data_IF_084844174573
#
_entry.id   IF_084844174573
#
_cell.length_a   1.000
_cell.length_b   1.000
_cell.length_c   1.000
_cell.angle_alpha   90.00
_cell.angle_beta   90.00
_cell.angle_gamma   90.00
#
_symmetry.space_group_name_H-M   'P 1'
#
loop_
_entity.id
_entity.type
_entity.pdbx_description
1 polymer ?
#
# COMPACT_ATOMS: atom_id res chain seq x y z
N UNK A 1 9.79 29.12 -10.25
CA UNK A 1 8.73 28.60 -10.93
C UNK A 1 7.49 29.66 -10.18
N UNK A 2 6.66 30.37 -10.40
CA UNK A 2 6.06 31.34 -10.16
C UNK A 2 4.84 30.71 -9.53
N UNK A 3 4.36 30.90 -7.89
CA UNK A 3 3.48 30.36 -7.46
C UNK A 3 1.78 30.03 -8.16
N UNK A 4 1.60 30.58 -8.97
CA UNK A 4 0.46 30.53 -9.81
C UNK A 4 0.49 29.68 -11.17
N UNK A 5 1.81 28.90 -11.38
CA UNK A 5 2.25 28.16 -12.42
C UNK A 5 2.21 26.71 -12.11
N UNK A 6 2.49 26.76 -10.53
CA UNK A 6 2.40 25.14 -9.82
C UNK A 6 1.45 24.28 -9.72
N UNK A 7 0.04 24.88 -9.50
CA UNK A 7 -1.02 24.57 -9.78
C UNK A 7 -1.49 23.80 -11.25
N UNK A 8 -1.42 24.23 -12.26
CA UNK A 8 -1.82 23.86 -13.71
C UNK A 8 -0.62 22.43 -14.02
N UNK A 9 1.07 22.49 -13.49
CA UNK A 9 1.63 21.34 -13.41
C UNK A 9 1.36 20.51 -12.51
N UNK A 10 0.66 20.33 -11.10
CA UNK A 10 0.25 20.07 -10.31
C UNK A 10 -0.76 19.12 -10.79
N UNK A 11 -1.92 19.66 -11.67
CA UNK A 11 -3.19 19.30 -12.16
C UNK A 11 -2.55 18.06 -13.93
N UNK A 12 -1.75 18.62 -14.15
CA UNK A 12 -0.96 17.74 -15.36
C UNK A 12 -0.49 16.35 -14.25
N UNK A 13 0.32 16.68 -14.07
CA UNK A 13 0.75 15.82 -13.04
C UNK A 13 -0.30 14.70 -12.38
N UNK A 14 -1.00 15.23 -11.56
CA UNK A 14 -2.45 14.26 -11.32
C UNK A 14 -3.03 13.80 -12.38
N UNK A 15 -3.32 14.52 -13.25
CA UNK A 15 -3.54 13.74 -14.75
C UNK A 15 -2.80 12.69 -14.94
N UNK A 16 -1.70 12.63 -15.19
CA UNK A 16 -0.87 11.82 -15.79
C UNK A 16 -0.81 10.04 -14.88
N UNK A 17 -0.72 10.51 -13.30
CA UNK A 17 -0.86 9.73 -12.18
C UNK A 17 -2.25 8.82 -12.47
N UNK A 18 -3.15 9.76 -12.79
CA UNK A 18 -4.73 9.48 -12.89
C UNK A 18 -4.97 8.22 -13.46
N UNK A 19 -4.58 8.33 -15.18
CA UNK A 19 -4.56 8.03 -16.30
C UNK A 19 -3.88 6.13 -15.87
N UNK A 20 -2.27 6.58 -15.49
CA UNK A 20 -1.10 5.58 -15.55
C UNK A 20 -2.20 4.35 -13.86
N UNK A 21 -2.54 5.04 -12.83
CA UNK A 21 -3.50 4.55 -12.11
C UNK A 21 -4.57 3.89 -12.56
N UNK A 22 -5.29 3.98 -13.74
CA UNK A 22 -6.79 3.20 -13.74
C UNK A 22 -6.21 2.33 -15.05
N UNK A 23 -5.39 2.91 -15.89
CA UNK A 23 -4.92 2.01 -16.70
C UNK A 23 -3.89 0.42 -16.43
N UNK A 24 -3.29 0.89 -15.34
CA UNK A 24 -2.74 -0.17 -14.89
C UNK A 24 -2.65 -1.36 -14.68
N UNK A 25 -4.09 -1.65 -13.40
CA UNK A 25 -4.52 -2.70 -13.70
C UNK A 25 -5.62 -3.35 -14.54
N UNK A 26 -5.74 -2.12 -15.58
CA UNK A 26 -6.87 -3.00 -17.01
C UNK A 26 -5.40 -3.68 -18.25
N UNK A 27 -4.25 -3.13 -18.27
CA UNK A 27 -3.40 -3.18 -19.54
C UNK A 27 -2.56 -4.48 -18.57
N UNK A 28 -2.25 -4.58 -17.07
CA UNK A 28 -1.83 -5.58 -16.37
C UNK A 28 -2.52 -7.27 -16.46
N UNK A 29 -3.93 -6.92 -16.53
CA UNK A 29 -4.93 -7.80 -16.36
C UNK A 29 -5.26 -8.54 -17.88
N UNK A 30 -5.02 -7.61 -18.98
CA UNK A 30 -5.23 -7.98 -20.26
C UNK A 30 -3.84 -8.53 -20.73
N UNK A 31 -2.29 -8.25 -20.24
CA UNK A 31 -1.24 -9.01 -20.40
C UNK A 31 -1.45 -10.72 -20.01
N UNK A 32 -2.00 -10.32 -18.68
CA UNK A 32 -1.90 -11.59 -17.70
C UNK A 32 -2.69 -12.70 -18.57
N UNK A 33 -4.36 -12.36 -18.88
CA UNK A 33 -5.27 -13.38 -19.85
C UNK A 33 -4.88 -13.25 -21.18
N UNK A 34 -3.84 -12.90 -21.79
CA UNK A 34 -3.29 -13.31 -23.26
C UNK A 34 -2.20 -14.27 -23.09
N UNK A 35 -3.01 -15.55 -23.54
CA UNK A 35 -2.00 -16.78 -23.40
C UNK A 35 -0.73 -16.72 -24.05
N UNK A 36 -0.45 -15.61 -24.84
CA UNK A 36 1.12 -15.65 -25.12
C UNK A 36 2.00 -14.50 -24.74
N UNK A 37 1.28 -13.84 -24.17
CA UNK A 37 1.93 -12.78 -23.26
C UNK A 37 2.19 -13.26 -21.42
N UNK A 38 0.99 -13.70 -20.90
CA UNK A 38 1.24 -14.12 -19.23
C UNK A 38 1.96 -13.19 -19.04
N UNK A 39 1.75 -13.65 -17.22
CA UNK A 39 2.34 -12.42 -16.22
C UNK A 39 3.91 -11.63 -16.70
N UNK A 40 4.49 -12.67 -17.43
CA UNK A 40 6.19 -12.20 -17.16
C UNK A 40 6.46 -10.63 -18.01
N UNK A 41 5.08 -10.40 -18.75
CA UNK A 41 5.00 -9.34 -19.60
C UNK A 41 4.41 -7.66 -19.16
N UNK A 42 4.19 -8.05 -17.64
CA UNK A 42 3.86 -7.03 -17.10
C UNK A 42 5.12 -6.33 -16.43
N UNK A 43 6.57 -7.07 -16.29
CA UNK A 43 7.54 -6.59 -16.18
C UNK A 43 8.03 -5.95 -17.30
N UNK A 44 7.97 -6.42 -18.22
CA UNK A 44 8.68 -5.95 -19.76
C UNK A 44 7.98 -4.84 -20.21
N UNK A 45 6.55 -4.27 -20.21
CA UNK A 45 5.99 -3.83 -20.47
C UNK A 45 6.22 -1.93 -20.30
N UNK A 46 6.78 -2.48 -19.13
CA UNK A 46 7.29 -0.69 -18.84
C UNK A 46 8.74 -0.27 -19.33
N UNK A 47 9.39 -1.27 -19.30
CA UNK A 47 10.75 -1.23 -20.50
C UNK A 47 10.99 0.39 -20.88
N UNK A 48 9.93 0.08 -21.99
CA UNK A 48 10.09 0.69 -23.03
C UNK A 48 9.54 1.93 -23.03
N UNK A 49 8.47 2.43 -22.22
CA UNK A 49 8.19 3.66 -21.61
C UNK A 49 9.48 4.61 -20.78
N UNK A 50 9.81 3.28 -20.22
CA UNK A 50 11.07 3.97 -19.37
C UNK A 50 12.00 4.91 -20.09
N UNK A 51 12.53 3.90 -21.07
CA UNK A 51 13.50 4.31 -22.04
C UNK A 51 12.68 5.69 -23.33
N UNK A 52 11.78 5.28 -23.36
CA UNK A 52 11.66 6.77 -23.91
C UNK A 52 11.25 7.87 -23.02
N UNK A 53 11.43 7.53 -21.70
CA UNK A 53 11.20 8.83 -20.91
C UNK A 53 12.57 8.98 -20.30
N UNK A 54 13.52 8.10 -20.27
CA UNK A 54 14.89 8.97 -20.10
C UNK A 54 15.70 9.55 -21.41
N UNK A 55 14.87 8.85 -22.60
CA UNK A 55 15.13 9.72 -23.91
C UNK A 55 14.57 11.26 -24.06
N UNK A 56 13.74 11.04 -23.71
CA UNK A 56 12.65 12.86 -23.96
C UNK A 56 13.85 13.58 -22.62
N UNK A 57 14.08 13.14 -21.36
CA UNK A 57 14.63 13.65 -20.36
C UNK A 57 15.62 14.14 -20.68
N UNK A 58 16.83 12.98 -20.86
CA UNK A 58 18.28 13.78 -21.81
C UNK A 58 18.00 14.73 -22.79
N UNK A 59 17.03 14.59 -23.72
CA UNK A 59 16.95 15.51 -25.13
C UNK A 59 16.35 16.84 -24.31
N UNK A 60 15.60 16.80 -23.68
CA UNK A 60 14.82 18.67 -23.37
C UNK A 60 14.81 18.73 -22.05
N UNK A 61 15.36 18.06 -20.58
CA UNK A 61 15.92 18.31 -19.81
C UNK A 61 17.40 19.18 -19.51
N UNK A 62 17.30 20.34 -19.74
CA UNK A 62 18.45 21.30 -19.47
C UNK A 62 18.31 22.11 -17.99
N UNK A 63 19.04 21.86 -16.95
CA UNK A 63 18.89 21.91 -15.72
C UNK A 63 20.37 22.60 -15.63
N UNK A 64 20.21 23.92 -14.85
CA UNK A 64 21.77 24.62 -14.73
C UNK A 64 22.45 23.70 -13.82
N UNK A 65 23.59 22.84 -13.88
CA UNK A 65 24.24 21.83 -13.09
C UNK A 65 24.85 23.38 -11.52
N UNK A 66 23.69 23.57 -10.75
CA UNK A 66 24.58 24.09 -8.79
C UNK A 66 25.30 22.33 -9.31
N UNK A 67 26.72 23.31 -9.09
CA UNK A 67 27.49 21.97 -8.30
C UNK A 67 27.33 22.41 -6.89
N UNK A 68 27.29 21.48 -5.99
CA UNK A 68 27.23 21.55 -4.75
C UNK A 68 27.43 20.17 -3.65
N UNK A 69 29.31 20.45 -3.35
CA UNK A 69 29.62 19.31 -2.59
C UNK A 69 28.84 18.95 -1.59
N UNK A 70 28.30 17.85 -1.64
CA UNK A 70 27.34 16.81 -0.93
C UNK A 70 28.15 15.65 -0.70
N UNK A 71 28.39 15.69 1.01
CA UNK A 71 28.65 14.55 1.96
C UNK A 71 27.43 13.27 2.13
N UNK A 72 27.31 12.53 1.20
CA UNK A 72 26.56 11.57 1.00
C UNK A 72 26.49 10.06 2.33
N UNK A 73 25.66 10.70 3.31
CA UNK A 73 25.46 9.11 4.59
C UNK A 73 25.22 7.85 4.29
N UNK A 74 26.38 7.45 3.68
CA UNK A 74 26.41 6.31 3.21
C UNK A 74 26.05 5.03 4.19
N UNK A 75 26.44 5.39 5.28
CA UNK A 75 26.43 4.36 6.45
C UNK A 75 25.17 3.97 7.16
N UNK A 76 24.53 5.77 7.37
CA UNK A 76 23.03 5.74 7.65
C UNK A 76 21.83 4.96 6.63
N UNK A 77 22.46 5.55 5.44
CA UNK A 77 21.64 4.54 4.50
C UNK A 77 21.51 3.42 4.61
N UNK A 78 22.91 2.75 4.55
CA UNK A 78 22.45 1.71 4.86
C UNK A 78 22.34 0.85 6.19
N UNK A 79 22.32 1.50 7.62
CA UNK A 79 21.70 1.06 8.64
C UNK A 79 20.03 0.98 8.31
N UNK A 80 19.25 2.35 7.88
CA UNK A 80 18.37 2.32 7.69
C UNK A 80 17.58 1.25 6.78
N UNK A 81 18.37 0.97 5.76
CA UNK A 81 17.50 -0.27 4.36
C UNK A 81 17.93 -1.32 5.09
N UNK A 82 19.35 -1.75 6.11
CA UNK A 82 19.14 -3.16 6.81
C UNK A 82 18.48 -3.22 8.11
N UNK A 83 17.68 -2.03 8.70
CA UNK A 83 17.18 -2.05 9.73
C UNK A 83 15.67 -2.64 9.04
N UNK A 84 15.48 -1.83 8.08
CA UNK A 84 13.77 -1.67 7.54
C UNK A 84 14.19 -3.33 7.02
N UNK A 85 14.77 -3.56 5.85
CA UNK A 85 14.70 -5.06 5.55
C UNK A 85 14.76 -6.43 6.49
N UNK A 86 15.60 -6.20 7.34
CA UNK A 86 15.68 -7.29 8.41
C UNK A 86 14.12 -7.32 9.02
N UNK A 87 13.08 -6.37 9.44
CA UNK A 87 11.81 -6.09 9.89
C UNK A 87 11.09 -6.98 8.98
N UNK A 88 11.06 -6.25 7.78
CA UNK A 88 10.21 -6.59 6.84
C UNK A 88 10.45 -8.00 6.21
N UNK A 89 11.37 -9.16 6.16
CA UNK A 89 11.68 -10.40 5.88
C UNK A 89 11.25 -11.00 7.29
N UNK A 90 11.05 -10.48 8.54
CA UNK A 90 10.63 -10.69 9.86
C UNK A 90 9.30 -11.54 9.71
N UNK A 91 8.62 -9.77 9.27
CA UNK A 91 7.18 -10.13 8.87
C UNK A 91 6.51 -10.55 7.90
N UNK A 92 7.58 -10.96 6.87
CA UNK A 92 7.06 -11.59 5.46
C UNK A 92 7.05 -13.29 6.02
N UNK A 93 7.84 -13.29 6.44
CA UNK A 93 8.49 -15.62 6.99
C UNK A 93 7.88 -15.79 8.12
N UNK A 94 7.91 -14.54 8.82
CA UNK A 94 7.37 -15.56 10.46
C UNK A 94 6.18 -16.21 10.40
N UNK A 95 5.82 -17.10 11.01
CA UNK A 95 4.70 -17.76 10.51
C UNK A 95 4.32 -18.47 9.22
N UNK A 96 5.70 -18.91 8.29
CA UNK A 96 5.13 -19.86 7.56
C UNK A 96 6.95 -20.71 7.52
N UNK A 97 7.87 -19.86 7.67
CA UNK A 97 9.16 -20.85 7.68
C UNK A 97 9.91 -21.01 8.94
N UNK A 98 9.38 -20.25 9.95
CA UNK A 98 9.45 -20.03 11.28
C UNK A 98 8.78 -19.56 12.11
N UNK A 99 8.03 -19.75 13.40
CA UNK A 99 7.70 -19.40 13.91
C UNK A 99 7.29 -18.02 14.82
N UNK A 100 6.43 -17.64 15.41
CA UNK A 100 6.36 -15.86 15.41
C UNK A 100 7.23 -16.21 16.86
N UNK A 101 7.63 -16.99 17.88
CA UNK A 101 7.99 -17.03 18.97
C UNK A 101 9.51 -18.16 18.83
N UNK A 102 10.72 -17.46 17.44
CA UNK A 102 11.57 -18.53 17.55
C UNK A 102 13.09 -17.61 17.52
N UNK A 103 13.99 -18.25 17.54
CA UNK A 103 15.30 -17.48 17.77
C UNK A 103 15.46 -16.85 16.73
N UNK A 104 15.26 -17.30 15.59
CA UNK A 104 15.20 -16.70 14.32
C UNK A 104 14.23 -15.23 14.52
N UNK A 105 13.09 -14.69 14.64
CA UNK A 105 12.30 -13.52 14.61
C UNK A 105 13.12 -13.00 16.05
N UNK A 106 13.91 -13.67 17.20
CA UNK A 106 14.40 -12.64 18.09
C UNK A 106 16.06 -12.12 17.48
N UNK A 107 16.47 -12.76 16.75
CA UNK A 107 17.50 -12.04 15.65
C UNK A 107 16.67 -11.19 14.87
N UNK A 108 16.33 -11.34 13.80
CA UNK A 108 15.70 -10.32 12.96
C UNK A 108 14.90 -9.03 13.80
N UNK A 109 14.36 -9.30 14.60
CA UNK A 109 13.50 -8.18 15.39
C UNK A 109 14.75 -7.75 16.03
N UNK A 110 15.26 -8.02 17.25
CA UNK A 110 16.45 -7.31 17.72
C UNK A 110 17.87 -6.71 16.95
N UNK A 111 17.99 -7.31 15.94
CA UNK A 111 18.88 -6.88 15.31
C UNK A 111 18.35 -5.69 13.97
N UNK A 112 17.26 -6.21 13.85
CA UNK A 112 16.40 -4.75 12.86
C UNK A 112 16.42 -3.65 14.02
N UNK A 113 15.64 -4.02 14.91
CA UNK A 113 15.88 -2.78 16.13
C UNK A 113 17.07 -2.17 16.47
N UNK A 114 18.15 -2.92 16.56
CA UNK A 114 19.59 -2.33 16.85
C UNK A 114 20.23 -1.66 15.48
N UNK A 115 20.08 -1.93 14.55
CA UNK A 115 20.43 -1.57 13.76
C UNK A 115 19.71 -0.24 13.21
N UNK A 116 18.37 0.23 13.35
CA UNK A 116 17.73 1.16 13.41
C UNK A 116 17.93 2.53 14.56
N UNK A 117 18.10 1.76 15.41
CA UNK A 117 18.53 2.39 16.80
C UNK A 117 20.35 3.00 16.64
N UNK A 118 21.52 2.63 15.62
CA UNK A 118 22.42 2.88 15.33
C UNK A 118 22.06 3.55 14.25
N UNK A 119 21.18 3.31 13.32
CA UNK A 119 20.99 4.40 12.21
C UNK A 119 20.53 5.87 13.06
N UNK A 120 19.90 6.01 14.14
CA UNK A 120 19.12 7.70 14.72
C UNK A 120 20.40 7.72 15.06
N UNK A 121 21.35 7.33 15.71
CA UNK A 121 22.45 7.84 16.30
C UNK A 121 23.21 8.07 15.22
N UNK A 122 23.58 8.04 14.23
CA UNK A 122 24.31 7.94 13.13
C UNK A 122 23.86 9.29 12.63
N UNK A 123 22.48 9.05 12.03
CA UNK A 123 21.88 10.58 11.28
C UNK A 123 21.70 11.77 12.39
N UNK A 124 21.84 11.44 13.22
CA UNK A 124 21.95 12.96 14.06
C UNK A 124 23.38 13.29 14.37
N UNK A 125 24.49 12.94 14.20
CA UNK A 125 25.77 13.04 13.96
C UNK A 125 26.12 13.52 12.54
N UNK A 126 25.67 13.24 11.31
CA UNK A 126 25.92 13.47 9.88
C UNK A 126 25.61 14.85 9.77
N UNK A 127 26.75 15.34 9.23
CA UNK A 127 26.77 16.91 8.40
C UNK A 127 25.64 17.08 7.46
N UNK A 128 25.25 15.89 6.28
CA UNK A 128 23.96 15.86 6.10
C UNK A 128 23.64 14.50 6.22
N UNK A 129 22.58 14.24 6.75
CA UNK A 129 21.75 13.57 7.17
C UNK A 129 20.35 13.04 5.90
N UNK A 130 20.30 11.73 5.93
CA UNK A 130 19.35 11.23 4.62
C UNK A 130 17.79 11.47 5.51
N UNK A 131 18.12 11.40 6.66
CA UNK A 131 16.37 11.82 7.87
C UNK A 131 16.38 12.82 8.61
N UNK A 132 16.62 14.20 7.98
CA UNK A 132 17.03 14.88 9.13
C UNK A 132 15.87 14.76 10.05
N UNK A 133 16.38 14.82 11.32
CA UNK A 133 15.93 14.34 12.14
C UNK A 133 15.20 14.84 13.23
N UNK A 134 15.59 16.35 13.01
CA UNK A 134 14.97 17.53 13.37
C UNK A 134 13.53 18.29 12.52
N UNK A 135 13.39 17.44 11.48
CA UNK A 135 12.28 18.17 11.03
C UNK A 135 11.00 16.75 11.66
N UNK A 136 11.19 16.20 12.74
CA UNK A 136 10.39 15.45 13.37
C UNK A 136 10.33 15.90 14.98
N UNK A 137 10.98 17.07 15.30
CA UNK A 137 10.73 17.98 16.31
C UNK A 137 9.29 18.96 15.96
N UNK A 138 9.07 19.17 14.75
CA UNK A 138 7.69 19.63 14.20
C UNK A 138 6.46 18.35 14.37
N UNK A 139 5.33 18.71 15.34
CA UNK A 139 4.53 18.03 15.70
C UNK A 139 3.69 17.59 14.21
N UNK A 140 3.37 18.61 13.30
CA UNK A 140 2.58 18.37 11.81
C UNK A 140 3.88 17.32 11.59
N UNK A 141 4.54 17.16 11.04
CA UNK A 141 5.01 16.49 10.39
C UNK A 141 5.29 15.19 11.42
N UNK A 142 5.42 15.07 11.95
CA UNK A 142 5.18 13.40 13.25
C UNK A 142 4.08 13.01 12.71
N UNK A 143 2.74 13.93 13.27
CA UNK A 143 1.42 13.24 12.86
C UNK A 143 1.12 12.81 11.67
N UNK A 144 1.53 13.46 10.39
CA UNK A 144 1.52 13.45 9.04
C UNK A 144 2.23 12.22 8.80
N UNK A 145 3.12 11.63 9.12
CA UNK A 145 4.29 10.45 9.08
C UNK A 145 3.69 9.02 10.08
N UNK A 146 3.22 9.66 10.77
CA UNK A 146 2.12 8.28 11.37
C UNK A 146 1.30 8.05 10.56
N UNK A 147 -0.21 9.15 10.16
CA UNK A 147 -1.24 8.92 9.47
C UNK A 147 -0.49 8.56 8.06
N UNK A 148 0.50 8.60 7.49
CA UNK A 148 0.98 8.16 6.43
C UNK A 148 1.30 6.95 6.35
N UNK A 149 1.99 6.20 7.01
CA UNK A 149 1.89 4.79 7.60
C UNK A 149 0.87 4.09 7.84
N UNK A 150 -0.40 4.85 8.70
CA UNK A 150 -1.26 3.85 8.68
C UNK A 150 -2.32 3.65 7.38
N UNK A 151 -2.08 5.18 6.17
CA UNK A 151 -3.01 5.09 5.10
C UNK A 151 -2.05 4.28 4.42
N UNK A 152 -0.73 3.39 4.53
CA UNK A 152 -0.05 2.74 3.68
C UNK A 152 -1.00 1.48 4.33
N UNK A 153 -0.98 0.77 5.69
CA UNK A 153 -1.65 -0.49 5.65
C UNK A 153 -3.21 -0.07 5.05
N UNK A 154 -4.11 0.94 5.02
CA UNK A 154 -5.31 0.81 4.52
C UNK A 154 -5.24 0.41 3.42
N UNK A 155 -4.49 1.43 2.19
CA UNK A 155 -3.89 1.36 0.76
C UNK A 155 -3.76 0.24 0.04
N UNK A 156 -2.81 -0.34 1.11
CA UNK A 156 -2.31 -1.63 0.13
C UNK A 156 -2.76 -2.62 0.61
N UNK A 157 -3.24 -3.03 2.06
CA UNK A 157 -4.65 -3.90 2.44
C UNK A 157 -5.44 -4.07 1.61
N UNK A 158 -6.69 -2.51 1.71
CA UNK A 158 -7.54 -2.60 0.92
C UNK A 158 -7.31 -3.21 -1.03
N UNK A 159 -6.24 -2.90 -1.80
CA UNK A 159 -6.11 -3.09 -2.82
C UNK A 159 -5.43 -4.49 -2.62
N UNK A 160 -4.92 -5.31 -2.15
CA UNK A 160 -4.00 -6.42 -2.60
C UNK A 160 -5.37 -7.00 -2.27
N UNK A 161 -6.05 -7.42 -0.85
CA UNK A 161 -6.90 -8.36 -0.63
C UNK A 161 -8.21 -8.39 -1.35
N UNK A 162 -8.50 -7.17 -1.58
CA UNK A 162 -9.69 -6.84 -2.64
C UNK A 162 -9.99 -7.45 -3.67
N UNK A 163 -8.23 -7.25 -4.65
CA UNK A 163 -7.88 -7.96 -5.57
C UNK A 163 -7.84 -9.75 -5.76
N UNK A 164 -7.46 -9.71 -4.69
CA UNK A 164 -7.67 -11.02 -4.37
C UNK A 164 -8.92 -11.72 -4.19
N UNK A 165 -9.60 -11.40 -3.53
CA UNK A 165 -10.92 -11.70 -3.54
C UNK A 165 -11.88 -11.43 -4.70
N UNK A 166 -11.65 -10.63 -5.76
CA UNK A 166 -12.04 -10.84 -6.80
C UNK A 166 -11.57 -12.30 -7.73
N UNK A 167 -10.67 -12.70 -7.72
CA UNK A 167 -10.10 -13.67 -8.04
C UNK A 167 -10.35 -14.62 -7.70
N UNK A 168 -10.47 -15.09 -6.39
CA UNK A 168 -10.20 -15.95 -5.12
C UNK A 168 -11.73 -16.45 -5.08
N UNK A 169 -12.38 -15.83 -4.62
CA UNK A 169 -13.82 -15.87 -4.00
C UNK A 169 -14.72 -16.12 -5.35
N UNK A 170 -14.79 -15.11 -5.79
CA UNK A 170 -15.72 -14.57 -7.15
C UNK A 170 -14.97 -15.43 -8.46
N UNK A 171 -14.51 -16.13 -8.68
CA UNK A 171 -13.85 -16.96 -9.74
C UNK A 171 -13.48 -15.73 -10.92
N UNK A 172 -13.13 -14.93 -10.81
CA UNK A 172 -13.21 -13.65 -12.10
C UNK A 172 -11.93 -13.91 -12.26
N UNK A 173 -11.57 -13.57 -13.84
CA UNK A 173 -10.37 -13.63 -14.27
C UNK A 173 -10.07 -11.77 -13.62
N UNK A 174 -8.49 -11.97 -13.95
CA UNK A 174 -7.54 -10.90 -13.90
C UNK A 174 -8.20 -9.75 -14.37
N UNK A 175 -7.99 -9.54 -15.90
CA UNK A 175 -8.66 -8.69 -16.44
C UNK A 175 -10.41 -8.12 -15.34
N UNK A 176 -10.93 -8.68 -15.13
CA UNK A 176 -12.65 -8.42 -14.80
C UNK A 176 -12.19 -7.97 -13.30
N UNK A 177 -11.27 -8.59 -12.81
CA UNK A 177 -11.16 -7.62 -11.18
C UNK A 177 -10.36 -6.53 -11.29
N UNK A 178 -9.86 -6.18 -12.33
CA UNK A 178 -8.97 -5.01 -12.65
C UNK A 178 -10.25 -4.17 -12.85
N UNK A 179 -10.89 -4.56 -13.79
CA UNK A 179 -12.06 -3.75 -14.10
C UNK A 179 -13.14 -2.99 -13.11
N UNK A 180 -13.14 -4.18 -11.90
CA UNK A 180 -14.00 -4.00 -10.71
C UNK A 180 -13.01 -3.06 -9.88
N UNK A 181 -11.78 -3.10 -9.73
CA UNK A 181 -11.17 -2.37 -9.22
C UNK A 181 -11.53 -0.97 -9.04
N UNK A 182 -12.09 -0.30 -10.49
CA UNK A 182 -12.13 0.74 -10.90
C UNK A 182 -13.01 1.84 -9.87
N UNK A 183 -13.92 1.38 -9.39
CA UNK A 183 -14.72 2.60 -8.20
C UNK A 183 -13.95 3.25 -7.69
N UNK A 184 -12.89 2.05 -6.61
CA UNK A 184 -11.65 2.41 -5.89
C UNK A 184 -10.73 3.56 -6.37
N UNK A 185 -9.91 3.17 -7.46
CA UNK A 185 -9.19 3.93 -8.27
C UNK A 185 -9.60 5.51 -8.83
N UNK A 186 -10.93 5.19 -9.35
CA UNK A 186 -11.86 7.00 -9.39
C UNK A 186 -12.08 7.79 -8.12
N UNK A 187 -12.67 7.18 -7.10
CA UNK A 187 -12.76 7.26 -5.70
C UNK A 187 -11.32 8.20 -5.32
N UNK A 188 -10.52 7.71 -5.49
CA UNK A 188 -9.51 8.13 -5.02
C UNK A 188 -8.48 9.47 -5.58
N UNK A 189 -8.97 9.28 -7.12
CA UNK A 189 -8.40 9.83 -8.30
C UNK A 189 -9.06 11.49 -8.10
N UNK A 190 -10.30 11.45 -7.93
CA UNK A 190 -11.55 12.31 -8.16
C UNK A 190 -11.24 13.27 -6.72
N UNK A 191 -11.25 12.29 -5.50
CA UNK A 191 -11.30 13.35 -3.75
C UNK A 191 -9.73 13.47 -3.68
N UNK A 192 -8.41 12.92 -4.13
CA UNK A 192 -7.10 13.31 -4.34
C UNK A 192 -7.16 14.94 -5.14
N UNK A 193 -7.79 15.13 -6.20
CA UNK A 193 -7.86 15.97 -7.42
C UNK A 193 -9.03 17.16 -6.28
N UNK A 194 -9.69 17.17 -5.97
CA UNK A 194 -10.67 18.28 -5.44
C UNK A 194 -10.27 18.26 -4.27
N UNK A 195 -9.95 17.37 -3.07
CA UNK A 195 -9.54 17.97 -1.96
C UNK A 195 -8.24 19.10 -1.97
N UNK A 196 -7.28 18.56 -2.77
CA UNK A 196 -6.02 19.22 -3.20
C UNK A 196 -6.01 20.91 -3.71
N UNK A 197 -7.09 20.73 -4.83
CA UNK A 197 -7.39 22.02 -5.26
C UNK A 197 -8.20 22.82 -4.22
N UNK A 198 -9.09 22.00 -3.50
CA UNK A 198 -9.58 22.88 -2.42
C UNK A 198 -9.04 23.47 -1.18
N UNK A 199 -8.33 22.82 -0.97
CA UNK A 199 -7.10 23.04 0.25
C UNK A 199 -6.20 24.23 -0.51
N UNK A 200 -5.42 23.85 -1.36
CA UNK A 200 -4.91 25.06 -2.14
C UNK A 200 -5.48 26.20 -2.12
N UNK A 201 -6.90 26.53 -2.48
CA UNK A 201 -7.90 27.53 -1.97
C UNK A 201 -8.31 28.46 -1.33
N UNK A 202 -8.11 27.16 -0.22
CA UNK A 202 -8.81 27.82 1.10
C UNK A 202 -7.41 27.49 2.30
N UNK A 203 -6.51 27.14 2.28
CA UNK A 203 -5.45 27.58 3.19
C UNK A 203 -5.62 25.92 3.78
N UNK A 204 -7.21 25.79 4.51
CA UNK A 204 -7.48 24.75 5.32
C UNK A 204 -7.38 23.88 5.38
N UNK A 205 -6.20 23.24 5.51
CA UNK A 205 -6.28 21.63 5.61
C UNK A 205 -6.77 20.48 6.59
N UNK A 206 -6.67 20.69 7.73
CA UNK A 206 -6.76 20.01 8.87
C UNK A 206 -8.21 19.33 8.45
N UNK A 207 -8.92 19.81 8.38
CA UNK A 207 -10.63 19.55 8.03
C UNK A 207 -10.58 18.30 7.11
N UNK A 208 -10.04 18.57 5.82
CA UNK A 208 -10.10 17.46 5.04
C UNK A 208 -9.72 16.50 5.14
N UNK A 209 -7.90 16.49 6.00
CA UNK A 209 -7.45 15.62 6.80
C UNK A 209 -8.41 14.81 7.74
N UNK A 210 -8.73 15.17 8.91
CA UNK A 210 -9.89 14.41 9.54
C UNK A 210 -10.98 13.85 8.76
N UNK A 211 -11.17 14.62 7.29
CA UNK A 211 -12.78 13.82 6.70
C UNK A 211 -11.93 12.45 6.09
N UNK A 212 -11.10 12.69 5.35
CA UNK A 212 -10.70 11.72 4.64
C UNK A 212 -10.46 10.24 5.32
N UNK A 213 -9.42 10.75 6.52
CA UNK A 213 -9.07 9.38 8.11
C UNK A 213 -10.70 8.77 8.06
N UNK A 214 -11.83 9.66 8.47
CA UNK A 214 -13.53 9.14 9.03
C UNK A 214 -13.48 8.49 7.51
N UNK A 215 -13.52 8.80 6.79
CA UNK A 215 -14.23 8.77 5.17
C UNK A 215 -13.37 6.94 5.07
N UNK A 216 -12.06 7.06 5.31
CA UNK A 216 -11.18 5.27 5.19
C UNK A 216 -11.88 4.64 6.04
N UNK A 217 -11.61 5.20 7.22
CA UNK A 217 -12.11 3.92 8.03
C UNK A 217 -14.09 3.67 8.31
N UNK A 218 -14.80 4.63 8.21
CA UNK A 218 -15.97 4.08 7.41
C UNK A 218 -15.50 3.43 5.99
N UNK A 219 -15.10 3.83 4.89
CA UNK A 219 -15.11 2.76 3.87
C UNK A 219 -13.95 1.22 4.33
N UNK A 220 -13.51 1.07 5.18
CA UNK A 220 -13.21 -0.34 5.79
C UNK A 220 -14.11 -0.98 6.66
N UNK A 221 -15.24 -0.37 7.31
CA UNK A 221 -15.66 -0.82 8.21
C UNK A 221 -16.75 -1.48 7.00
N UNK A 222 -17.29 -0.70 6.20
CA UNK A 222 -18.61 -1.14 5.56
C UNK A 222 -17.96 -2.49 4.48
N UNK A 223 -16.37 -2.00 3.69
CA UNK A 223 -16.04 -3.71 2.94
C UNK A 223 -15.78 -4.74 4.26
N UNK A 224 -15.68 -4.47 5.66
CA UNK A 224 -15.96 -5.78 6.64
C UNK A 224 -17.43 -5.71 6.65
N UNK A 225 -18.48 -5.55 6.48
CA UNK A 225 -19.39 -6.45 6.28
C UNK A 225 -19.55 -6.73 4.92
N UNK A 226 -18.79 -6.78 3.95
CA UNK A 226 -19.23 -7.75 2.91
C UNK A 226 -19.01 -9.46 2.93
N UNK A 227 -19.98 -10.17 2.55
CA UNK A 227 -20.47 -11.30 2.42
C UNK A 227 -20.51 -11.90 0.37
N UNK A 228 -20.48 -13.25 0.32
CA UNK A 228 -20.51 -13.60 -1.18
C UNK A 228 -21.70 -13.48 -2.01
N UNK A 229 -22.82 -12.87 -1.16
CA UNK A 229 -24.25 -12.63 -2.25
C UNK A 229 -24.23 -11.26 -2.30
N UNK A 230 -23.26 -10.23 -1.70
CA UNK A 230 -22.78 -8.64 -1.55
C UNK A 230 -23.62 -8.65 -3.20
N UNK A 231 -24.28 -7.27 -3.25
CA UNK A 231 -24.50 -6.90 -4.44
C UNK A 231 -23.41 -5.72 -5.33
N UNK A 232 -22.90 -6.46 -6.77
CA UNK A 232 -21.86 -5.45 -7.23
C UNK A 232 -22.09 -4.04 -6.96
N UNK A 233 -23.00 -3.65 -7.20
CA UNK A 233 -23.40 -1.97 -7.08
C UNK A 233 -22.97 -1.55 -5.74
N UNK A 234 -23.17 -2.18 -4.33
CA UNK A 234 -23.04 -2.43 -3.26
C UNK A 234 -21.53 -1.60 -2.49
N UNK A 235 -21.09 -3.41 -3.41
CA UNK A 235 -19.36 -3.33 -3.44
C UNK A 235 -18.84 -2.47 -3.81
N UNK A 236 -19.36 -1.81 -5.41
CA UNK A 236 -18.24 -0.46 -6.26
C UNK A 236 -18.72 0.65 -5.27
N UNK A 237 -19.98 0.89 -4.43
CA UNK A 237 -20.29 2.59 -3.50
C UNK A 237 -19.06 2.13 -2.24
N UNK A 238 -18.82 1.43 -1.73
CA UNK A 238 -18.11 0.46 -0.65
C UNK A 238 -16.29 0.55 -1.09
N UNK A 239 -16.17 0.34 -2.10
CA UNK A 239 -14.44 0.38 -2.67
C UNK A 239 -14.99 2.22 -3.11
N UNK A 240 -15.83 2.91 -3.63
CA UNK A 240 -16.00 4.17 -3.89
C UNK A 240 -15.56 5.28 -2.89
N UNK A 241 -15.90 4.47 -1.91
CA UNK A 241 -16.06 5.06 -0.26
C UNK A 241 -14.36 4.79 0.25
N UNK A 242 -14.06 4.05 -0.15
CA UNK A 242 -12.60 3.72 0.46
C UNK A 242 -11.12 4.52 -0.13
N UNK A 243 -12.08 4.67 -1.24
CA UNK A 243 -10.90 5.09 -2.58
C UNK A 243 -10.88 7.01 -2.09
N UNK A 244 -11.85 7.12 -2.11
CA UNK A 244 -12.25 8.77 -1.71
C UNK A 244 -11.24 9.20 -0.24
N UNK A 245 -11.30 8.21 1.32
CA UNK A 245 -10.67 8.26 1.84
C UNK A 245 -9.34 8.96 1.59
N UNK A 246 -8.77 7.44 0.88
CA UNK A 246 -7.10 7.37 0.52
C UNK A 246 -7.15 8.51 0.05
N UNK A 247 -7.42 9.11 -1.12
CA UNK A 247 -7.49 9.91 -2.41
C UNK A 247 -7.70 10.89 -0.70
N UNK A 248 -8.27 11.58 -0.56
CA UNK A 248 -8.27 12.28 0.24
C UNK A 248 -7.05 12.95 1.58
N UNK A 249 -6.26 11.78 1.71
CA UNK A 249 -5.29 11.89 2.49
C UNK A 249 -3.93 11.54 1.77
N UNK A 250 -3.61 11.36 1.19
CA UNK A 250 -2.34 10.64 0.07
C UNK A 250 -1.97 12.30 -0.35
N UNK A 251 -2.36 12.95 -1.09
CA UNK A 251 -1.63 14.33 -1.38
C UNK A 251 -1.51 15.12 -0.20
N UNK A 252 -2.82 15.11 0.60
CA UNK A 252 -2.86 16.19 1.64
C UNK A 252 -1.81 16.14 2.83
N UNK A 253 -1.18 15.08 3.24
CA UNK A 253 -0.32 14.82 4.62
C UNK A 253 0.85 14.83 3.59
N UNK A 254 0.79 15.27 2.68
CA UNK A 254 2.43 15.53 1.85
C UNK A 254 2.15 16.93 1.96
N UNK A 255 0.82 17.53 1.27
CA UNK A 255 0.90 19.13 1.36
C UNK A 255 1.31 19.91 3.03
N UNK A 256 0.49 19.03 3.97
CA UNK A 256 0.75 19.80 5.54
C UNK A 256 2.29 19.67 5.74
N UNK A 257 2.85 18.62 5.44
CA UNK A 257 4.47 18.08 5.91
C UNK A 257 5.30 19.19 5.06
N UNK A 258 4.85 19.69 3.71
CA UNK A 258 5.36 20.69 3.21
C UNK A 258 5.23 22.27 3.56
N UNK A 259 4.15 22.55 3.76
CA UNK A 259 3.92 24.07 4.40
C UNK A 259 4.80 23.97 5.96
N UNK A 260 4.81 23.05 6.21
CA UNK A 260 5.60 23.15 8.21
C UNK A 260 7.28 22.69 8.26
N UNK A 261 7.94 22.71 7.03
CA UNK A 261 8.84 22.35 6.93
C UNK A 261 10.10 23.29 5.98
N UNK A 262 10.54 23.95 6.66
CA UNK A 262 11.99 24.70 5.74
C UNK A 262 12.17 24.35 4.23
N UNK A 263 12.18 25.28 3.14
CA UNK A 263 12.13 24.80 1.97
C UNK A 263 13.77 23.98 1.46
N UNK A 264 14.75 24.04 2.34
CA UNK A 264 15.61 23.13 2.07
C UNK A 264 15.29 21.71 2.31
N UNK A 265 14.65 21.47 3.47
CA UNK A 265 13.91 20.11 3.87
C UNK A 265 12.50 19.72 3.19
N UNK A 266 11.99 20.14 2.45
CA UNK A 266 10.96 19.49 1.45
C UNK A 266 11.56 18.47 0.71
N UNK A 267 12.17 18.19 0.31
CA UNK A 267 12.58 16.84 -0.43
C UNK A 267 12.76 15.51 0.71
N UNK A 268 13.21 16.09 1.38
CA UNK A 268 13.80 15.00 2.79
C UNK A 268 12.12 14.44 3.33
N UNK A 269 11.35 15.58 3.81
CA UNK A 269 10.03 15.27 4.42
C UNK A 269 9.06 14.51 3.44
N UNK A 270 9.17 14.91 2.20
CA UNK A 270 8.13 14.39 1.21
C UNK A 270 8.69 12.73 0.86
N UNK A 271 10.04 12.48 0.91
CA UNK A 271 11.05 11.35 0.98
C UNK A 271 10.33 10.60 1.47
N UNK A 272 10.83 10.98 3.41
CA UNK A 272 9.86 10.69 4.48
C UNK A 272 8.86 10.12 4.25
N UNK A 273 7.85 11.14 4.03
CA UNK A 273 6.27 10.40 4.03
C UNK A 273 6.07 9.26 3.43
N UNK A 274 6.63 9.05 2.16
CA UNK A 274 6.44 8.19 0.99
C UNK A 274 6.96 6.90 1.60
N UNK A 275 7.78 6.99 1.99
CA UNK A 275 8.56 6.24 3.04
C UNK A 275 7.76 4.94 4.18
N UNK A 276 7.91 5.86 4.78
CA UNK A 276 6.51 5.40 6.01
C UNK A 276 5.31 4.99 5.58
N UNK A 277 4.83 5.22 4.74
CA UNK A 277 3.46 4.93 3.79
C UNK A 277 3.88 3.77 3.10
N UNK A 278 4.94 3.42 3.08
CA UNK A 278 5.24 1.90 1.75
C UNK A 278 5.68 1.13 2.74
N UNK A 279 6.44 1.52 4.17
CA UNK A 279 6.75 0.44 4.77
C UNK A 279 5.18 0.19 5.75
N UNK A 280 4.39 0.71 5.95
CA UNK A 280 3.28 0.66 6.45
C UNK A 280 2.64 -0.72 5.37
N UNK A 281 2.77 0.24 4.27
CA UNK A 281 1.65 -0.75 3.11
C UNK A 281 2.34 -2.28 3.20
N UNK A 282 3.47 -2.47 3.31
CA UNK A 282 4.64 -3.94 3.19
C UNK A 282 4.24 -4.43 4.63
N UNK A 283 4.66 -3.58 5.79
CA UNK A 283 3.79 -4.07 6.72
C UNK A 283 2.65 -4.46 6.97
N UNK A 284 1.65 -4.09 6.56
CA UNK A 284 -0.34 -4.29 6.56
C UNK A 284 -0.26 -5.43 5.91
N UNK A 285 0.13 -5.68 4.71
CA UNK A 285 0.17 -6.79 3.75
C UNK A 285 0.15 -7.94 4.33
N UNK A 286 1.63 -7.70 4.70
CA UNK A 286 2.19 -8.89 5.18
C UNK A 286 0.86 -9.71 6.55
N UNK A 287 1.05 -8.91 7.46
CA UNK A 287 0.21 -8.96 8.86
C UNK A 287 -0.85 -9.49 8.74
N UNK A 288 -1.88 -8.25 7.75
CA UNK A 288 -3.29 -9.04 7.24
C UNK A 288 -3.22 -9.85 6.26
N UNK A 289 -2.03 -10.92 5.49
CA UNK A 289 -1.73 -11.71 4.67
C UNK A 289 -1.43 -13.22 5.90
N UNK A 290 -0.99 -13.06 6.66
CA UNK A 290 -0.49 -13.75 7.86
C UNK A 290 -1.96 -14.38 8.14
N UNK A 291 -2.65 -13.17 8.98
CA UNK A 291 -3.95 -13.43 9.68
C UNK A 291 -5.12 -13.82 8.56
N UNK A 292 -5.00 -13.58 7.11
CA UNK A 292 -5.36 -14.25 6.28
C UNK A 292 -5.44 -15.69 5.77
N UNK A 293 -3.97 -16.35 5.71
CA UNK A 293 -3.52 -17.08 5.68
C UNK A 293 -4.40 -18.53 6.72
N UNK A 294 -4.02 -17.53 8.22
CA UNK A 294 -4.44 -18.62 9.43
C UNK A 294 -5.73 -18.93 9.22
N UNK A 295 -6.72 -17.58 9.12
CA UNK A 295 -8.44 -17.68 9.00
C UNK A 295 -8.50 -18.63 8.08
N UNK A 296 -8.37 -18.43 7.11
CA UNK A 296 -8.95 -19.63 6.03
C UNK A 296 -8.35 -21.19 6.14
N UNK A 297 -7.31 -21.12 6.46
CA UNK A 297 -6.61 -22.56 7.20
C UNK A 297 -7.67 -23.05 8.62
N UNK A 298 -8.03 -22.29 9.44
CA UNK A 298 -9.35 -22.38 10.13
C UNK A 298 -10.77 -22.70 9.82
N UNK A 299 -11.03 -22.02 8.65
CA UNK A 299 -12.30 -22.20 8.07
C UNK A 299 -12.35 -23.20 6.99
N UNK A 300 -11.57 -23.60 6.66
CA UNK A 300 -11.52 -24.55 5.83
C UNK A 300 -10.64 -25.93 6.60
N UNK A 301 -10.54 -25.97 7.66
CA UNK A 301 -10.57 -27.18 8.50
C UNK A 301 -12.19 -27.51 8.97
N UNK A 302 -12.76 -26.23 9.12
CA UNK A 302 -14.09 -26.55 9.35
C UNK A 302 -15.21 -26.77 8.91
N UNK A 303 -15.03 -26.69 7.58
CA UNK A 303 -16.01 -26.88 6.80
C UNK A 303 -15.05 -28.35 6.41
N UNK A 304 -14.23 -28.70 6.01
CA UNK A 304 -13.86 -29.96 5.85
C UNK A 304 -14.24 -31.06 7.07
N UNK A 305 -14.55 -30.38 8.32
CA UNK A 305 -14.78 -31.44 9.46
C UNK A 305 -16.27 -31.68 9.13
N UNK A 306 -17.13 -30.75 8.87
CA UNK A 306 -18.37 -30.08 8.69
C UNK A 306 -18.99 -31.03 7.44
N UNK A 307 -18.20 -31.36 6.32
CA UNK A 307 -18.43 -32.30 5.62
C UNK A 307 -18.19 -33.46 5.45
N UNK A 308 -17.47 -34.20 7.28
CA UNK A 308 -17.11 -35.34 7.16
C UNK A 308 -15.91 -36.01 6.61
N UNK A 309 -15.22 -34.81 5.95
CA UNK A 309 -14.08 -35.55 5.23
C UNK A 309 -12.39 -35.07 5.85
N UNK A 310 -11.85 -36.20 6.52
CA UNK A 310 -10.22 -36.13 7.44
C UNK A 310 -9.30 -35.98 6.46
N UNK A 311 -8.91 -34.77 6.62
CA UNK A 311 -7.75 -34.32 5.63
C UNK A 311 -6.32 -35.09 6.13
N UNK A 312 -5.91 -35.40 5.24
CA UNK A 312 -4.42 -36.59 5.65
C UNK A 312 -3.72 -35.19 5.94
N UNK A 313 -2.73 -34.79 7.22
CA UNK A 313 -2.44 -34.32 7.90
C UNK A 313 -1.25 -33.27 7.26
N UNK A 314 -0.80 -31.92 7.22
CA UNK A 314 -0.07 -31.28 7.24
C UNK A 314 0.58 -30.57 5.66
N UNK A 315 0.34 -30.04 5.22
CA UNK A 315 0.71 -29.40 4.10
C UNK A 315 0.37 -27.86 3.84
N UNK A 316 0.78 -26.96 5.17
CA UNK A 316 0.54 -25.66 4.73
C UNK A 316 1.47 -25.37 3.90
N UNK A 317 0.68 -24.78 2.76
CA UNK A 317 1.28 -24.29 1.11
C UNK A 317 0.81 -22.55 1.89
N UNK A 318 1.97 -22.00 2.97
CA UNK A 318 1.97 -21.17 3.08
C UNK A 318 2.70 -20.19 2.26
N UNK A 319 2.18 -19.71 0.99
CA UNK A 319 2.34 -18.65 0.27
C UNK A 319 1.23 -17.76 -0.19
N UNK A 320 1.48 -16.70 -0.19
CA UNK A 320 0.53 -15.85 -0.99
C UNK A 320 0.31 -16.19 -2.46
N UNK A 321 0.90 -17.65 -2.67
CA UNK A 321 0.36 -17.96 -3.91
C UNK A 321 -0.88 -18.26 -3.79
N UNK A 322 -2.26 -18.03 -4.65
CA UNK A 322 -3.48 -18.13 -4.99
C UNK A 322 -3.59 -19.90 -5.02
N UNK A 323 -3.84 -20.68 -4.43
CA UNK A 323 -4.27 -21.84 -4.11
C UNK A 323 -4.97 -22.01 -5.78
N UNK A 324 -4.72 -22.60 -7.31
CA UNK A 324 -5.10 -22.88 -8.61
C UNK A 324 -6.58 -23.93 -8.38
N UNK A 325 -7.66 -22.29 -8.36
CA UNK A 325 -9.01 -22.75 -7.85
C UNK A 325 -9.61 -23.69 -9.13
N UNK A 326 -8.54 -24.28 -10.20
CA UNK A 326 -8.98 -24.95 -11.38
C UNK A 326 -8.92 -26.49 -11.18
N UNK A 327 -7.95 -26.26 -9.88
CA UNK A 327 -7.28 -27.84 -9.81
C UNK A 327 -8.23 -28.83 -8.95
N UNK A 328 -9.71 -27.97 -7.88
CA UNK A 328 -9.76 -28.08 -7.20
C UNK A 328 -11.73 -29.15 -7.39
N UNK A 329 -11.71 -30.12 -6.48
CA UNK A 329 -12.83 -30.87 -6.70
C UNK A 329 -14.39 -29.68 -6.33
N UNK A 330 -15.33 -29.89 -7.26
CA UNK A 330 -16.11 -28.53 -6.61
C UNK A 330 -16.72 -28.60 -5.67
N UNK A 331 -16.78 -29.57 -4.43
CA UNK A 331 -17.06 -29.66 -3.33
C UNK A 331 -15.88 -28.56 -2.43
N UNK A 332 -14.74 -28.91 -2.65
CA UNK A 332 -13.55 -28.39 -1.89
C UNK A 332 -13.60 -26.14 -2.33
N UNK A 333 -13.95 -26.14 -3.75
CA UNK A 333 -13.75 -25.00 -3.97
C UNK A 333 -14.83 -23.74 -3.06
N UNK A 334 -15.88 -24.57 -3.10
CA UNK A 334 -16.76 -23.90 -2.28
C UNK A 334 -16.52 -23.58 -1.13
N UNK A 335 -15.91 -24.14 -0.21
CA UNK A 335 -15.57 -23.98 0.88
C UNK A 335 -14.19 -22.78 1.19
N UNK A 336 -13.36 -23.55 0.30
CA UNK A 336 -12.30 -22.42 -0.10
C UNK A 336 -12.68 -21.13 -0.53
N UNK A 337 -13.74 -20.68 -1.53
CA UNK A 337 -14.57 -19.00 -1.53
C UNK A 337 -15.01 -18.60 -0.49
N UNK A 338 -15.76 -19.32 0.50
CA UNK A 338 -16.35 -18.84 1.30
C UNK A 338 -15.30 -18.34 2.73
N UNK A 339 -14.31 -19.49 2.79
CA UNK A 339 -13.24 -19.32 3.80
C UNK A 339 -12.56 -18.05 3.36
N UNK A 340 -12.42 -17.64 2.26
CA UNK A 340 -11.84 -16.29 1.61
C UNK A 340 -12.59 -15.36 1.91
N UNK A 341 -14.10 -15.26 1.25
CA UNK A 341 -15.14 -14.38 1.59
C UNK A 341 -15.28 -13.87 3.06
N UNK A 342 -15.28 -14.44 4.39
CA UNK A 342 -15.28 -14.53 5.62
C UNK A 342 -13.49 -13.73 6.23
N UNK A 343 -12.83 -14.52 5.37
CA UNK A 343 -11.56 -13.79 6.21
C UNK A 343 -11.01 -12.66 5.46
N UNK A 344 -11.68 -12.23 4.57
CA UNK A 344 -10.93 -11.07 3.70
C UNK A 344 -12.24 -9.59 4.60
N UNK A 345 -13.50 -10.17 4.65
CA UNK A 345 -14.05 -9.35 5.42
C UNK A 345 -14.09 -9.26 7.19
N UNK A 346 -13.03 -10.21 7.66
CA UNK A 346 -12.48 -9.69 8.75
C UNK A 346 -11.06 -9.10 9.20
N UNK A 347 -10.59 -9.66 8.10
CA UNK A 347 -9.06 -8.46 7.42
C UNK A 347 -9.40 -6.88 7.23
N UNK A 348 -10.52 -6.36 6.74
CA UNK A 348 -11.07 -5.39 6.91
C UNK A 348 -11.66 -4.59 8.08
N UNK A 349 -12.12 -5.74 8.90
CA UNK A 349 -12.49 -4.89 10.33
C UNK A 349 -11.30 -4.70 11.44
N UNK A 350 -10.06 -6.04 10.62
CA UNK A 350 -8.62 -5.48 11.88
C UNK A 350 -8.41 -4.17 11.21
N UNK A 351 -8.43 -4.01 10.38
CA UNK A 351 -7.72 -2.71 9.49
C UNK A 351 -8.54 -1.49 9.70
N UNK A 352 -9.88 -1.73 10.26
CA UNK A 352 -10.80 -0.27 10.72
C UNK A 352 -10.03 0.71 12.23
N UNK A 353 -9.41 0.30 13.07
CA UNK A 353 -8.91 0.64 13.87
C UNK A 353 -7.70 1.14 13.81
N UNK A 354 -6.49 0.74 12.38
CA UNK A 354 -5.60 1.45 12.03
C UNK A 354 -6.06 2.57 11.24
N UNK A 355 -7.25 3.13 10.60
CA UNK A 355 -7.87 4.41 9.93
C UNK A 355 -8.40 4.96 11.02
N UNK A 356 -8.57 4.64 12.24
CA UNK A 356 -9.20 5.37 13.12
C UNK A 356 -8.10 5.87 13.80
N UNK A 357 -7.19 5.56 13.98
CA UNK A 357 -5.53 5.53 14.60
C UNK A 357 -5.21 6.98 14.10
N UNK A 358 -5.99 6.73 12.92
CA UNK A 358 -5.04 7.87 11.52
C UNK A 358 -5.65 9.39 11.48
N UNK A 359 -6.95 9.72 12.99
CA UNK A 359 -8.17 10.41 13.05
C UNK A 359 -6.99 11.89 13.44
#
# INVERSE_FOLDING_TARGET
IPPRQLGKYAGIFGAVFAVGTVAGPLVGGVLVDTSWLGWRWCFFIGVPFALLAIALLQRTLRLPTVKREVRIDWLGAFLIVAGVCALLIWVSLAGNEFDWASWQTGVLTGGGVLLLVAAVFVEARTAEPVIPLGIFRNRTVTLTTVASLLVGVAMFGGTVFLSQYFQISLGKSPTVAGLMSLPMILGLLVSSTVAGQVISRTGKWKRYLVAGAFIMAVGLALLATIDAKTNFGLLSLYMAILGVGVGMLMQNLVLAAQNDVPAADLGAATSVLSFFRSMGGTIGVSVLGAILANRVASETAKGLSDAGVTVPGGGGSGEGSVPDMSALPGPMRTIIEHAYAVATADLFLIATPFAVLAL
#
